data_IF_089494748852
#
_entry.id   IF_089494748852
#
_cell.length_a   1.000
_cell.length_b   1.000
_cell.length_c   1.000
_cell.angle_alpha   90.00
_cell.angle_beta   90.00
_cell.angle_gamma   90.00
#
_symmetry.space_group_name_H-M   'P 1'
#
loop_
_entity.id
_entity.type
_entity.pdbx_description
1 polymer ?
#
# COMPACT_ATOMS: atom_id res chain seq x y z
N UNK A 1 13.06 63.64 40.45
CA UNK A 1 12.50 63.64 38.81
C UNK A 1 12.92 62.25 38.29
N UNK A 2 11.91 61.36 38.12
CA UNK A 2 12.34 60.07 37.69
C UNK A 2 12.66 60.04 36.26
N UNK A 3 13.66 59.23 35.99
CA UNK A 3 13.50 59.17 34.28
C UNK A 3 14.09 57.01 34.53
N UNK A 4 13.34 56.40 34.29
CA UNK A 4 12.98 55.26 34.15
C UNK A 4 13.41 54.64 32.30
N UNK A 5 14.64 53.64 32.37
CA UNK A 5 14.42 52.52 31.45
C UNK A 5 13.92 52.43 29.59
N UNK A 6 15.03 52.19 29.55
CA UNK A 6 15.20 51.65 27.69
C UNK A 6 16.10 50.24 27.96
N UNK A 7 14.97 49.17 28.50
CA UNK A 7 15.67 47.90 27.87
C UNK A 7 15.66 47.43 26.25
N UNK A 8 17.09 47.13 26.11
CA UNK A 8 17.14 46.61 24.71
C UNK A 8 16.32 45.25 24.55
N UNK A 9 15.37 45.37 23.22
CA UNK A 9 14.64 43.90 23.17
C UNK A 9 15.06 43.70 21.81
N UNK A 10 16.16 42.47 22.51
CA UNK A 10 16.61 41.37 20.82
C UNK A 10 15.92 40.06 20.59
N UNK A 11 15.19 41.05 19.25
CA UNK A 11 14.23 39.80 18.73
C UNK A 11 15.12 39.04 18.16
N UNK A 12 15.20 37.70 18.62
CA UNK A 12 15.76 36.55 18.17
C UNK A 12 14.65 35.78 17.08
N UNK A 13 14.76 36.21 16.12
CA UNK A 13 14.29 35.35 15.27
C UNK A 13 14.58 33.41 14.61
N UNK A 14 13.69 32.86 15.48
CA UNK A 14 13.89 31.73 15.42
C UNK A 14 13.51 31.20 14.07
N UNK A 15 14.36 30.46 12.90
CA UNK A 15 14.40 30.20 12.10
C UNK A 15 13.75 28.49 12.16
N UNK A 16 12.74 28.59 12.20
CA UNK A 16 12.20 26.96 12.36
C UNK A 16 12.28 26.29 11.04
N UNK A 17 13.06 25.98 10.44
CA UNK A 17 13.39 24.95 9.17
C UNK A 17 12.43 23.45 9.51
N UNK A 18 11.61 23.52 8.30
CA UNK A 18 10.74 22.12 8.08
C UNK A 18 11.71 20.80 8.31
N UNK A 19 11.40 20.52 10.18
CA UNK A 19 12.09 19.29 9.91
C UNK A 19 10.94 18.62 9.87
N UNK A 20 10.85 17.48 8.64
CA UNK A 20 9.77 16.31 8.76
C UNK A 20 10.74 15.52 7.83
N UNK A 21 11.36 14.47 8.38
CA UNK A 21 11.85 13.57 8.34
C UNK A 21 11.15 12.58 6.70
N UNK A 22 11.84 12.53 5.68
CA UNK A 22 11.86 11.48 5.17
C UNK A 22 12.19 9.80 5.69
N UNK A 23 11.35 9.70 6.37
CA UNK A 23 11.78 7.74 7.16
C UNK A 23 11.37 7.43 5.53
N UNK A 24 12.57 6.71 5.07
CA UNK A 24 12.55 5.60 3.90
C UNK A 24 12.37 4.53 4.39
N UNK A 25 10.72 4.26 4.20
CA UNK A 25 10.11 3.27 5.24
C UNK A 25 10.78 1.96 4.46
N UNK A 26 10.99 1.18 4.96
CA UNK A 26 11.27 -0.16 5.01
C UNK A 26 10.30 -0.55 3.96
N UNK A 27 10.97 -1.54 2.85
CA UNK A 27 9.47 -1.98 1.61
C UNK A 27 8.78 -3.08 2.76
N UNK A 28 7.06 -3.05 3.27
CA UNK A 28 6.72 -3.58 3.84
C UNK A 28 5.90 -5.17 2.40
N UNK A 29 6.31 -6.40 2.49
CA UNK A 29 5.65 -7.40 2.12
C UNK A 29 4.17 -8.32 2.13
N UNK A 30 3.31 -8.79 1.60
CA UNK A 30 2.22 -8.78 1.19
C UNK A 30 2.50 -9.86 0.79
N UNK A 31 1.50 -11.38 1.11
CA UNK A 31 1.53 -12.28 0.04
C UNK A 31 0.88 -13.74 0.35
N UNK A 32 0.60 -13.90 -0.37
CA UNK A 32 -0.51 -15.55 0.20
C UNK A 32 -0.90 -16.16 -1.36
N UNK A 33 -1.07 -17.60 -1.24
CA UNK A 33 -1.39 -18.40 -2.33
C UNK A 33 -2.51 -19.61 -1.84
N UNK A 34 -3.38 -19.09 -2.68
CA UNK A 34 -4.90 -20.57 -3.19
C UNK A 34 -3.96 -21.79 -3.76
N UNK A 35 -4.91 -23.12 -3.90
CA UNK A 35 -4.58 -23.64 -5.03
C UNK A 35 -4.79 -23.19 -6.52
N UNK A 36 -3.76 -22.86 -7.11
CA UNK A 36 -4.17 -22.44 -8.81
C UNK A 36 -3.64 -21.11 -8.90
N UNK A 37 -3.29 -20.50 -7.35
CA UNK A 37 -2.74 -18.92 -7.67
C UNK A 37 -1.87 -18.81 -6.52
N UNK A 38 -0.99 -17.94 -7.40
CA UNK A 38 0.44 -16.79 -6.05
C UNK A 38 0.59 -15.77 -6.31
N UNK A 39 0.15 -14.92 -5.21
CA UNK A 39 0.84 -13.42 -5.27
C UNK A 39 1.38 -12.65 -4.23
N UNK A 40 2.08 -11.78 -4.84
CA UNK A 40 2.78 -10.90 -3.77
C UNK A 40 2.36 -9.39 -3.84
N UNK A 41 2.52 -8.44 -2.85
CA UNK A 41 2.72 -7.15 -3.03
C UNK A 41 3.81 -6.43 -2.41
N UNK A 42 4.48 -5.54 -2.79
CA UNK A 42 5.84 -5.12 -2.36
C UNK A 42 4.91 -3.68 -2.17
N UNK A 43 5.29 -3.17 -0.78
CA UNK A 43 4.94 -1.61 -0.80
C UNK A 43 6.21 -1.11 0.23
N UNK A 44 6.36 0.34 -0.59
CA UNK A 44 7.61 1.16 -1.00
C UNK A 44 6.69 2.43 0.00
N UNK A 45 7.49 3.36 0.37
CA UNK A 45 7.30 4.69 0.77
C UNK A 45 5.55 4.57 1.92
N UNK A 46 5.27 3.79 2.55
CA UNK A 46 4.74 3.72 3.68
C UNK A 46 4.86 4.28 4.75
N UNK A 47 5.03 5.92 5.08
CA UNK A 47 5.49 6.28 6.57
C UNK A 47 4.12 6.81 6.98
N UNK A 48 3.04 6.35 7.19
CA UNK A 48 1.88 7.02 7.22
C UNK A 48 0.47 6.68 6.29
N UNK A 49 -0.46 7.17 7.17
CA UNK A 49 -2.15 7.48 6.66
C UNK A 49 -2.23 7.67 5.05
N UNK A 50 -1.35 9.27 5.38
CA UNK A 50 -1.60 10.17 4.11
C UNK A 50 -0.65 9.56 3.22
N UNK A 51 0.24 8.97 2.87
CA UNK A 51 1.31 8.44 2.07
C UNK A 51 0.50 7.93 0.69
N UNK A 52 1.07 8.67 -0.24
CA UNK A 52 0.75 8.24 -1.43
C UNK A 52 1.90 6.41 -1.42
N UNK A 53 1.44 5.42 -1.61
CA UNK A 53 2.64 4.05 -1.30
C UNK A 53 3.10 3.70 -3.04
N UNK A 54 4.19 3.15 -3.04
CA UNK A 54 4.26 2.70 -4.42
C UNK A 54 4.12 1.12 -4.16
N UNK A 55 3.53 0.31 -4.84
CA UNK A 55 3.64 -1.09 -5.00
C UNK A 55 3.46 -1.30 -6.09
N UNK A 56 4.82 -2.84 -5.82
CA UNK A 56 5.31 -3.48 -7.02
C UNK A 56 4.25 -4.84 -6.82
N UNK A 57 3.11 -4.95 -7.28
CA UNK A 57 2.63 -6.40 -7.46
C UNK A 57 2.44 -7.50 -8.31
N UNK A 58 2.59 -8.64 -7.93
CA UNK A 58 2.97 -9.72 -8.75
C UNK A 58 1.95 -10.85 -8.69
N UNK A 59 1.53 -11.50 -9.44
CA UNK A 59 0.71 -12.87 -9.54
C UNK A 59 1.03 -14.01 -10.65
N UNK A 60 0.99 -15.25 -10.54
CA UNK A 60 1.40 -16.26 -10.73
C UNK A 60 -0.05 -17.38 -10.96
N UNK A 61 0.24 -17.53 -11.69
CA UNK A 61 -0.76 -18.87 -11.72
C UNK A 61 0.33 -20.23 -12.08
N UNK A 62 -0.16 -20.84 -10.34
CA UNK A 62 0.33 -21.82 -10.07
C UNK A 62 -0.27 -23.92 -10.54
N UNK A 63 -1.08 -23.60 -11.85
CA UNK A 63 -1.86 -24.87 -11.80
C UNK A 63 -2.34 -24.45 -13.66
N UNK A 64 -2.45 -25.89 -14.38
CA UNK A 64 -2.69 -26.47 -15.46
C UNK A 64 -4.47 -26.69 -15.49
N UNK A 65 -5.09 -25.90 -14.84
CA UNK A 65 -6.34 -26.03 -14.69
C UNK A 65 -7.70 -25.17 -15.24
N UNK A 66 -6.83 -24.69 -16.34
CA UNK A 66 -7.74 -23.23 -17.03
C UNK A 66 -8.54 -22.28 -16.42
N UNK A 67 -8.14 -22.03 -14.91
CA UNK A 67 -8.49 -21.40 -13.98
C UNK A 67 -7.43 -20.11 -14.49
N UNK A 68 -8.04 -18.89 -13.90
CA UNK A 68 -6.82 -17.21 -13.80
C UNK A 68 -6.73 -17.06 -12.30
N UNK A 69 -5.45 -16.85 -12.30
CA UNK A 69 -4.76 -15.82 -11.08
C UNK A 69 -5.72 -14.33 -11.32
N UNK A 70 -5.39 -13.84 -10.20
CA UNK A 70 -5.99 -12.55 -10.10
C UNK A 70 -5.49 -12.11 -8.34
N UNK A 71 -4.65 -11.11 -8.87
CA UNK A 71 -4.59 -9.93 -6.77
C UNK A 71 -5.13 -8.80 -7.28
N UNK A 72 -5.36 -8.54 -6.14
CA UNK A 72 -5.65 -6.89 -5.26
C UNK A 72 -5.14 -6.35 -4.35
N UNK A 73 -4.91 -5.12 -4.43
CA UNK A 73 -4.59 -4.59 -2.90
C UNK A 73 -5.56 -4.34 -1.88
N UNK A 74 -5.80 -4.61 -0.62
CA UNK A 74 -6.31 -4.57 0.30
C UNK A 74 -6.30 -3.07 0.86
N UNK A 75 -6.68 -2.39 1.56
CA UNK A 75 -6.60 -1.49 2.70
C UNK A 75 -7.80 -0.89 3.79
N UNK A 76 -7.19 -0.73 5.16
CA UNK A 76 -8.13 0.03 6.24
C UNK A 76 -8.12 1.32 5.78
N UNK A 77 -9.34 2.17 6.16
CA UNK A 77 -9.36 3.58 6.49
C UNK A 77 -9.15 3.70 8.00
N UNK A 78 -9.22 5.11 8.25
CA UNK A 78 -9.40 5.62 9.71
C UNK A 78 -10.55 5.20 10.22
N UNK A 79 -11.76 4.48 9.61
CA UNK A 79 -12.82 4.36 10.07
C UNK A 79 -12.90 2.88 10.53
N UNK A 80 -12.10 2.15 10.30
CA UNK A 80 -11.89 0.56 10.17
C UNK A 80 -12.44 -0.48 9.09
N UNK A 81 -12.96 0.77 7.94
CA UNK A 81 -13.49 0.17 6.99
C UNK A 81 -12.46 -0.53 5.55
N UNK A 82 -12.54 -1.73 5.55
CA UNK A 82 -11.92 -2.40 4.68
C UNK A 82 -12.43 -1.80 2.92
N UNK A 83 -11.48 -1.35 2.21
CA UNK A 83 -11.20 -0.95 0.83
C UNK A 83 -10.66 -1.57 -0.23
N UNK A 84 -11.40 -2.35 -1.35
CA UNK A 84 -10.90 -3.16 -2.13
C UNK A 84 -10.91 -2.85 -3.43
N UNK A 85 -9.26 -2.61 -3.73
CA UNK A 85 -9.13 -2.01 -4.64
C UNK A 85 -9.53 -3.44 -5.98
N UNK A 86 -9.05 -2.09 -7.57
CA UNK A 86 -9.48 -2.94 -9.10
C UNK A 86 -8.45 -4.60 -8.51
N UNK A 87 -8.80 -5.58 -9.52
CA UNK A 87 -8.42 -6.78 -9.47
C UNK A 87 -7.24 -6.60 -10.85
N UNK A 88 -5.98 -7.23 -10.64
CA UNK A 88 -5.28 -7.32 -11.72
C UNK A 88 -5.15 -9.23 -12.20
N UNK A 89 -4.87 -9.30 -13.34
CA UNK A 89 -5.44 -10.50 -13.81
C UNK A 89 -3.98 -11.04 -14.85
N UNK A 90 -4.03 -12.21 -14.41
CA UNK A 90 -2.78 -13.28 -15.56
C UNK A 90 -3.59 -14.03 -15.82
N UNK A 91 -3.58 -14.01 -17.24
CA UNK A 91 -4.88 -14.71 -18.08
C UNK A 91 -3.65 -16.02 -19.05
N UNK A 92 -2.77 -15.42 -19.11
CA UNK A 92 -1.65 -16.19 -20.18
C UNK A 92 -1.74 -17.69 -19.44
N UNK A 93 -2.28 -18.14 -18.30
CA UNK A 93 -2.54 -19.86 -17.79
C UNK A 93 -1.60 -20.09 -17.46
N UNK A 94 -1.22 -21.27 -17.15
CA UNK A 94 -0.66 -22.17 -15.70
C UNK A 94 0.89 -21.65 -16.16
N UNK A 95 1.76 -21.55 -14.96
CA UNK A 95 3.08 -21.41 -14.88
C UNK A 95 3.59 -19.91 -15.46
N UNK A 96 2.77 -19.09 -15.74
CA UNK A 96 3.06 -17.66 -16.10
C UNK A 96 2.96 -16.88 -14.85
N UNK A 97 3.61 -15.59 -14.96
CA UNK A 97 3.52 -14.25 -13.99
C UNK A 97 3.08 -13.17 -14.45
N UNK A 98 2.51 -12.38 -13.78
CA UNK A 98 2.34 -10.69 -14.16
C UNK A 98 3.09 -10.10 -13.06
N UNK A 99 3.93 -9.08 -13.49
CA UNK A 99 4.21 -7.77 -12.03
C UNK A 99 3.69 -6.45 -13.01
N UNK A 100 3.09 -5.48 -11.64
CA UNK A 100 2.88 -4.22 -12.17
C UNK A 100 3.15 -3.55 -10.86
N UNK A 101 3.92 -1.83 -11.86
CA UNK A 101 4.11 -0.88 -10.64
C UNK A 101 3.52 0.18 -10.80
N UNK A 102 2.73 0.21 -9.71
CA UNK A 102 1.97 1.04 -9.40
C UNK A 102 1.84 2.00 -8.00
N UNK A 103 0.88 3.34 -7.94
CA UNK A 103 0.50 3.76 -6.60
C UNK A 103 -1.02 3.63 -6.27
N UNK A 104 -1.20 3.93 -4.56
CA UNK A 104 -1.96 3.91 -4.17
C UNK A 104 -2.01 4.94 -3.03
N UNK A 105 -3.25 5.56 -2.77
CA UNK A 105 -3.79 6.53 -1.76
C UNK A 105 -4.90 6.96 -1.81
N UNK A 106 -5.05 6.77 -0.50
CA UNK A 106 -7.11 6.90 -0.12
C UNK A 106 -7.13 8.36 0.58
N UNK A 107 -8.34 8.66 0.33
CA UNK A 107 -9.13 10.41 1.16
C UNK A 107 -8.87 10.21 3.09
N UNK A 108 -9.34 9.07 2.98
CA UNK A 108 -9.05 8.86 4.70
C UNK A 108 -7.96 7.75 5.27
N UNK A 109 -7.40 7.89 4.37
CA UNK A 109 -5.51 7.64 4.75
C UNK A 109 -5.60 5.86 4.51
N UNK A 110 -4.33 5.55 4.27
CA UNK A 110 -3.99 3.83 4.51
C UNK A 110 -3.24 3.51 5.77
N UNK A 111 -4.44 3.05 6.76
CA UNK A 111 -3.71 2.43 7.96
C UNK A 111 -3.61 1.42 7.92
N UNK A 112 -4.39 0.07 7.13
CA UNK A 112 -3.39 -1.30 6.87
C UNK A 112 -3.36 -1.36 5.40
N UNK A 113 -2.29 -2.40 5.09
CA UNK A 113 -2.46 -2.62 3.62
C UNK A 113 -2.33 -4.02 3.42
N UNK A 114 -3.37 -5.04 2.82
CA UNK A 114 -3.13 -6.18 3.03
C UNK A 114 -3.30 -6.67 1.58
N UNK A 115 -3.10 -7.52 0.81
CA UNK A 115 -3.45 -8.23 -0.36
C UNK A 115 -4.63 -9.53 -0.13
N UNK A 116 -5.13 -10.23 -1.29
CA UNK A 116 -6.03 -10.65 -1.57
C UNK A 116 -5.52 -11.77 -3.16
N UNK A 117 -5.47 -12.21 -2.72
CA UNK A 117 -4.70 -13.52 -4.28
C UNK A 117 -6.16 -14.48 -4.49
N UNK A 118 -6.45 -14.90 -5.64
CA UNK A 118 -7.64 -15.57 -5.89
C UNK A 118 -7.51 -16.40 -7.01
N UNK A 119 -8.22 -17.58 -7.10
CA UNK A 119 -8.07 -18.20 -8.38
C UNK A 119 -9.68 -17.78 -9.20
N UNK A 120 -10.12 -17.94 -10.48
CA UNK A 120 -11.17 -17.65 -10.79
C UNK A 120 -11.83 -18.62 -12.04
N UNK A 121 -12.74 -18.48 -12.73
CA UNK A 121 -13.11 -19.37 -13.62
C UNK A 121 -14.22 -18.44 -14.49
N UNK A 122 -13.92 -17.80 -15.31
CA UNK A 122 -14.62 -16.72 -15.71
C UNK A 122 -14.83 -15.44 -15.06
N UNK A 123 -15.86 -15.09 -14.23
CA UNK A 123 -15.95 -14.11 -13.35
C UNK A 123 -16.02 -14.88 -11.99
N UNK A 124 -16.62 -16.12 -12.01
CA UNK A 124 -16.67 -16.80 -10.69
C UNK A 124 -15.34 -16.90 -9.70
N UNK A 125 -15.64 -16.49 -8.68
CA UNK A 125 -14.78 -16.73 -7.56
C UNK A 125 -14.93 -17.86 -7.04
N UNK A 126 -13.25 -18.89 -7.44
CA UNK A 126 -13.50 -20.25 -6.57
C UNK A 126 -12.79 -20.25 -5.64
N UNK A 127 -11.84 -19.66 -5.22
CA UNK A 127 -10.98 -20.22 -3.86
C UNK A 127 -9.81 -18.48 -3.91
N UNK A 128 -10.05 -17.47 -2.66
CA UNK A 128 -9.44 -16.93 -2.02
C UNK A 128 -8.29 -16.55 -0.96
N UNK A 129 -7.08 -16.22 -0.75
CA UNK A 129 -6.42 -16.00 0.73
C UNK A 129 -6.12 -14.71 0.66
N UNK A 130 -6.40 -13.71 2.21
CA UNK A 130 -5.63 -12.58 2.19
C UNK A 130 -4.68 -12.62 3.13
N UNK A 131 -3.96 -11.42 3.33
CA UNK A 131 -2.87 -11.22 4.13
C UNK A 131 -2.62 -9.76 4.15
N UNK A 132 -2.45 -9.34 5.77
CA UNK A 132 -2.47 -8.20 6.37
C UNK A 132 -1.06 -7.49 6.91
#
# INVERSE_FOLDING_TARGET
MAGAILSAALLTAAAANPAQAASSATPSYRGCSTTGSSGQIKIENWHGPGATVKLTIGVYDTAADGHHARIRLLSQDTFGKTHYWPWRMNYDGSGTSKTWTTTASHTNGLFELGVNVATFEGNTLLRSCTDW
#
